data_IF_713388969751
#
_entry.id   IF_713388969751
#
_cell.length_a   1.000
_cell.length_b   1.000
_cell.length_c   1.000
_cell.angle_alpha   90.00
_cell.angle_beta   90.00
_cell.angle_gamma   90.00
#
_symmetry.space_group_name_H-M   'P 1'
#
loop_
_entity.id
_entity.type
_entity.pdbx_description
1 polymer ?
#
# COMPACT_ATOMS: atom_id res chain seq x y z
N UNK A 1 50.90 -39.78 32.89
CA UNK A 1 49.74 -38.79 32.92
C UNK A 1 50.00 -37.36 31.99
N UNK A 2 51.02 -36.85 32.10
CA UNK A 2 51.28 -35.55 31.02
C UNK A 2 50.53 -36.01 29.50
N UNK A 3 50.36 -37.10 28.71
CA UNK A 3 50.05 -37.36 27.82
C UNK A 3 48.48 -37.84 27.88
N UNK A 4 47.56 -38.11 28.57
CA UNK A 4 46.44 -37.87 29.13
C UNK A 4 45.47 -36.45 28.91
N UNK A 5 46.14 -35.49 29.59
CA UNK A 5 46.03 -33.97 29.85
C UNK A 5 46.27 -33.26 28.77
N UNK A 6 46.81 -33.56 27.45
CA UNK A 6 46.82 -32.96 26.85
C UNK A 6 45.93 -33.53 25.43
N UNK A 7 45.65 -34.95 25.41
CA UNK A 7 44.67 -34.82 24.83
C UNK A 7 42.88 -34.46 25.47
N UNK A 8 43.24 -34.51 26.37
CA UNK A 8 41.88 -34.10 26.86
C UNK A 8 41.96 -32.42 26.79
N UNK A 9 42.91 -31.48 27.12
CA UNK A 9 42.67 -29.99 26.07
C UNK A 9 42.54 -30.17 24.73
N UNK A 10 43.04 -30.90 23.82
CA UNK A 10 42.63 -30.82 22.63
C UNK A 10 41.35 -31.10 22.05
N UNK A 11 40.86 -32.03 23.63
CA UNK A 11 39.15 -32.36 23.28
C UNK A 11 38.41 -31.32 23.57
N UNK A 12 38.77 -30.82 24.82
CA UNK A 12 37.72 -29.78 25.13
C UNK A 12 37.96 -28.78 24.85
N UNK A 13 39.14 -28.06 23.51
CA UNK A 13 39.26 -27.43 22.82
C UNK A 13 38.34 -27.31 21.54
N UNK A 14 38.10 -28.78 20.75
CA UNK A 14 37.21 -28.86 19.86
C UNK A 14 35.67 -29.08 20.30
N UNK A 15 35.62 -29.10 21.37
CA UNK A 15 34.26 -29.17 22.04
C UNK A 15 33.58 -27.83 21.51
N UNK A 16 34.84 -26.74 22.55
CA UNK A 16 34.56 -25.67 22.74
C UNK A 16 34.25 -24.80 20.98
N UNK A 17 34.71 -24.97 20.30
CA UNK A 17 34.86 -24.55 19.45
C UNK A 17 33.48 -24.90 18.16
N UNK A 18 32.91 -26.52 18.54
CA UNK A 18 31.91 -27.20 17.74
C UNK A 18 30.90 -26.32 18.71
N UNK A 19 30.96 -25.88 19.55
CA UNK A 19 29.42 -24.72 20.42
C UNK A 19 30.08 -23.32 19.95
N UNK A 20 30.57 -22.95 19.60
CA UNK A 20 30.77 -21.91 18.66
C UNK A 20 30.35 -21.78 17.65
N UNK A 21 30.36 -22.66 16.40
CA UNK A 21 29.65 -22.46 15.58
C UNK A 21 28.40 -23.43 15.13
N UNK A 22 27.66 -23.13 16.70
CA UNK A 22 26.52 -23.01 17.25
C UNK A 22 26.00 -21.90 18.06
N UNK A 23 26.97 -20.81 18.35
CA UNK A 23 26.74 -19.90 19.06
C UNK A 23 25.66 -18.49 18.56
N UNK A 24 26.30 -18.49 17.00
CA UNK A 24 24.84 -17.90 16.14
C UNK A 24 23.60 -18.17 16.43
N UNK A 25 23.13 -19.55 16.50
CA UNK A 25 21.85 -19.84 16.55
C UNK A 25 21.32 -19.75 17.94
N UNK A 26 21.70 -19.51 19.21
CA UNK A 26 21.36 -19.37 20.22
C UNK A 26 21.59 -17.75 20.56
N UNK A 27 22.07 -17.36 19.76
CA UNK A 27 21.97 -15.24 19.82
C UNK A 27 21.33 -14.85 18.88
N UNK A 28 20.42 -15.99 18.18
CA UNK A 28 19.34 -15.97 17.50
C UNK A 28 17.94 -16.15 18.04
N UNK A 29 18.01 -16.87 19.42
CA UNK A 29 16.75 -17.21 19.49
C UNK A 29 15.95 -16.12 20.19
N UNK A 30 14.88 -15.86 19.30
CA UNK A 30 13.53 -15.23 19.65
C UNK A 30 13.28 -13.75 20.13
N UNK A 31 14.90 -12.78 19.60
CA UNK A 31 14.83 -11.21 19.89
C UNK A 31 14.26 -10.64 19.02
N UNK A 32 13.63 -11.63 17.42
CA UNK A 32 12.60 -10.41 16.91
C UNK A 32 11.75 -10.74 18.12
N UNK A 33 11.53 -9.38 19.42
CA UNK A 33 10.44 -8.69 19.67
C UNK A 33 9.37 -8.35 18.82
N UNK A 34 8.61 -9.66 18.99
CA UNK A 34 7.04 -9.43 18.29
C UNK A 34 6.81 -8.15 18.52
N UNK A 35 6.97 -6.95 17.51
CA UNK A 35 6.20 -5.87 17.64
C UNK A 35 5.53 -5.53 18.60
N UNK A 36 5.76 -5.14 19.65
CA UNK A 36 4.89 -4.66 20.90
C UNK A 36 3.76 -3.91 20.25
N UNK A 37 2.45 -4.94 19.80
CA UNK A 37 1.34 -4.11 18.97
C UNK A 37 0.74 -4.15 20.09
N UNK A 38 0.74 -2.59 20.66
CA UNK A 38 0.14 -1.70 21.67
C UNK A 38 -1.12 -1.88 20.50
N UNK A 39 -1.67 -2.83 20.38
CA UNK A 39 -3.48 -2.74 19.86
C UNK A 39 -3.74 -2.07 21.31
N UNK A 40 -3.15 -0.83 20.80
CA UNK A 40 -4.50 0.02 21.60
C UNK A 40 -5.72 -0.15 19.85
N UNK A 41 -6.04 -0.98 20.63
CA UNK A 41 -7.68 -0.77 19.63
C UNK A 41 -8.11 0.60 19.37
N UNK A 42 -7.88 1.37 18.99
CA UNK A 42 -8.80 2.12 18.68
C UNK A 42 -9.64 2.03 18.08
N UNK A 43 -10.78 2.48 19.04
CA UNK A 43 -11.97 2.09 18.58
C UNK A 43 -12.31 2.37 17.26
N UNK A 44 -11.75 1.91 16.11
CA UNK A 44 -12.40 2.08 14.66
C UNK A 44 -13.50 2.34 14.46
N UNK A 45 -14.50 3.51 14.45
CA UNK A 45 -15.34 3.82 13.40
C UNK A 45 -15.87 2.85 12.72
N UNK A 46 -16.64 1.61 13.12
CA UNK A 46 -17.20 1.05 12.27
C UNK A 46 -18.73 1.48 11.33
N UNK A 47 -18.03 2.51 10.79
CA UNK A 47 -19.16 2.81 9.54
C UNK A 47 -19.42 1.74 8.55
N UNK A 48 -20.08 1.22 8.46
CA UNK A 48 -20.31 0.54 7.14
C UNK A 48 -21.18 1.08 6.09
N UNK A 49 -20.61 2.34 5.92
CA UNK A 49 -20.73 3.09 4.59
C UNK A 49 -20.13 1.99 3.16
N UNK A 50 -21.02 2.81 2.14
CA UNK A 50 -20.89 2.40 0.55
C UNK A 50 -19.68 2.60 -0.08
N UNK A 51 -18.95 1.70 -0.80
CA UNK A 51 -17.78 1.95 -1.47
C UNK A 51 -17.96 3.25 -2.39
N UNK A 52 -19.01 3.68 -2.73
CA UNK A 52 -19.45 5.02 -3.44
C UNK A 52 -19.49 5.97 -2.80
N UNK A 53 -19.78 5.78 -1.50
CA UNK A 53 -20.31 6.95 -0.33
C UNK A 53 -18.71 7.30 0.48
N UNK A 54 -17.70 6.24 -0.07
CA UNK A 54 -16.07 5.87 0.60
C UNK A 54 -15.31 7.09 -0.57
N UNK A 55 -15.82 6.59 -2.05
CA UNK A 55 -15.17 7.27 -2.87
C UNK A 55 -15.84 8.99 -2.69
N UNK A 56 -16.94 9.19 -2.17
CA UNK A 56 -17.03 10.39 -2.75
C UNK A 56 -16.85 11.49 -1.48
N UNK A 57 -16.41 10.72 -0.19
CA UNK A 57 -15.69 11.36 0.69
C UNK A 57 -14.45 11.84 0.65
N UNK A 58 -13.66 10.42 -0.09
CA UNK A 58 -12.30 10.29 -0.28
C UNK A 58 -11.96 11.17 -1.34
N UNK A 59 -12.64 11.85 -2.22
CA UNK A 59 -12.45 12.62 -3.30
C UNK A 59 -11.91 14.18 -2.56
N UNK A 60 -12.50 14.49 -1.70
CA UNK A 60 -12.43 15.72 -1.22
C UNK A 60 -11.03 15.74 0.38
N UNK A 61 -10.22 14.86 0.29
CA UNK A 61 -9.42 14.95 0.90
C UNK A 61 -8.10 15.26 0.01
N UNK A 62 -7.22 16.12 0.30
CA UNK A 62 -5.74 16.69 -0.10
C UNK A 62 -5.33 15.82 0.56
N UNK A 63 -4.45 15.04 -0.07
CA UNK A 63 -3.33 13.98 0.19
C UNK A 63 -1.83 15.02 0.89
N UNK A 64 -1.75 16.36 0.63
CA UNK A 64 -0.52 17.13 0.99
C UNK A 64 -0.57 17.58 2.43
N UNK A 65 -2.10 17.67 3.12
CA UNK A 65 -1.98 18.26 4.06
C UNK A 65 -2.38 17.32 5.87
N UNK A 66 -1.28 16.17 5.00
CA UNK A 66 -1.82 15.41 6.38
C UNK A 66 -0.60 15.20 7.51
N UNK A 67 -0.55 15.53 8.79
CA UNK A 67 0.13 16.15 9.71
C UNK A 67 0.05 15.09 10.56
N UNK A 68 -0.17 13.78 10.36
CA UNK A 68 -0.19 12.52 11.38
C UNK A 68 0.53 11.34 11.16
N UNK A 69 2.27 11.93 11.76
CA UNK A 69 3.01 11.06 12.24
C UNK A 69 2.73 9.61 12.86
N UNK A 70 2.31 8.96 12.50
CA UNK A 70 2.15 7.60 12.99
C UNK A 70 3.05 6.24 12.68
N UNK A 71 3.95 5.63 13.40
CA UNK A 71 5.18 4.95 13.18
C UNK A 71 5.00 4.00 11.55
N UNK A 72 5.60 4.72 10.75
CA UNK A 72 6.02 3.59 9.53
C UNK A 72 5.86 2.04 9.85
N UNK A 73 4.75 1.46 9.74
CA UNK A 73 4.20 0.29 9.92
C UNK A 73 4.19 -0.86 8.64
N UNK A 74 5.01 -1.27 8.07
CA UNK A 74 5.36 -2.17 7.04
C UNK A 74 3.81 -3.39 7.05
N UNK A 75 2.94 -2.63 6.36
CA UNK A 75 1.62 -3.43 6.48
C UNK A 75 1.62 -4.04 5.12
N UNK A 76 2.10 -4.99 4.91
CA UNK A 76 2.43 -6.47 3.97
C UNK A 76 0.76 -6.23 3.22
N UNK A 77 -0.16 -6.10 3.97
CA UNK A 77 -1.53 -6.29 3.14
C UNK A 77 -1.66 -5.10 2.18
N UNK A 78 -1.54 -3.87 2.75
CA UNK A 78 -1.92 -2.71 1.68
C UNK A 78 -0.83 -2.66 0.27
N UNK A 79 0.70 -3.48 0.73
CA UNK A 79 1.28 -3.67 -0.25
C UNK A 79 0.65 -4.37 -1.48
N UNK A 80 0.17 -5.33 -0.66
CA UNK A 80 -0.78 -7.03 -2.22
C UNK A 80 -1.94 -5.56 -2.75
N UNK A 81 -2.44 -5.13 -2.14
CA UNK A 81 -3.75 -3.91 -2.71
C UNK A 81 -3.20 -3.09 -3.71
N UNK A 82 -2.33 -2.60 -3.60
CA UNK A 82 -1.35 -1.61 -4.34
C UNK A 82 -0.94 -2.58 -5.57
N UNK A 83 -0.32 -3.72 -5.43
CA UNK A 83 -0.06 -4.67 -6.55
C UNK A 83 -0.74 -5.50 -7.25
N UNK A 84 -1.95 -5.32 -6.89
CA UNK A 84 -2.94 -6.18 -7.47
C UNK A 84 -3.77 -4.97 -8.37
N UNK A 85 -3.92 -3.57 -7.80
CA UNK A 85 -4.42 -2.77 -8.35
C UNK A 85 -3.89 -2.29 -9.60
N UNK A 86 -2.30 -2.62 -9.77
CA UNK A 86 -1.40 -1.85 -10.41
C UNK A 86 -1.45 -3.11 -11.28
N UNK A 87 -1.54 -4.50 -11.55
CA UNK A 87 -1.40 -5.67 -12.31
C UNK A 87 -2.61 -5.59 -13.12
N UNK A 88 -3.85 -5.06 -12.43
CA UNK A 88 -5.23 -4.91 -12.97
C UNK A 88 -5.64 -3.68 -13.83
N UNK A 89 -4.37 -2.72 -13.65
CA UNK A 89 -4.18 -2.20 -14.29
C UNK A 89 -3.36 -2.30 -15.96
N UNK A 90 -2.87 -2.82 -16.06
CA UNK A 90 -1.61 -3.39 -16.87
C UNK A 90 -0.10 -2.93 -16.57
N UNK A 91 -0.07 -2.24 -15.28
CA UNK A 91 0.97 -1.41 -15.37
C UNK A 91 2.10 -2.08 -14.36
N UNK A 92 3.18 -2.23 -14.23
CA UNK A 92 4.53 -2.52 -14.08
C UNK A 92 4.34 -2.19 -12.42
N UNK A 93 4.63 -3.80 -11.69
CA UNK A 93 4.42 -4.01 -10.29
C UNK A 93 5.89 -4.54 -10.06
N UNK A 94 6.87 -4.34 -11.15
CA UNK A 94 8.52 -4.30 -10.92
C UNK A 94 8.86 -3.87 -10.12
N UNK A 95 9.50 -4.31 -8.90
CA UNK A 95 10.16 -3.62 -7.73
C UNK A 95 9.38 -2.92 -7.06
N UNK A 96 8.32 -3.12 -6.98
CA UNK A 96 7.41 -2.11 -6.34
C UNK A 96 7.45 -2.06 -4.92
N UNK A 97 7.60 -0.71 -3.78
CA UNK A 97 8.51 -0.39 -2.73
C UNK A 97 7.67 0.81 -2.31
N UNK A 98 7.28 0.81 -0.74
CA UNK A 98 6.40 2.04 0.19
C UNK A 98 7.61 2.57 0.60
N UNK A 99 7.45 4.05 0.54
CA UNK A 99 8.17 5.09 0.62
C UNK A 99 7.71 5.80 2.64
N UNK A 100 6.48 5.50 2.29
CA UNK A 100 5.86 6.30 3.25
C UNK A 100 4.25 5.77 3.87
N UNK A 101 3.55 5.48 4.85
CA UNK A 101 2.85 5.15 5.19
C UNK A 101 1.84 5.88 5.89
N UNK A 102 0.94 6.90 6.08
CA UNK A 102 0.75 8.00 7.09
C UNK A 102 -1.05 7.24 7.37
N UNK A 103 -1.07 7.65 8.57
CA UNK A 103 -2.42 6.96 9.24
C UNK A 103 -3.31 7.99 8.93
N UNK A 104 -4.62 8.07 8.76
CA UNK A 104 -5.61 10.13 8.81
C UNK A 104 -6.90 9.25 9.04
N UNK A 105 -7.48 9.83 9.93
CA UNK A 105 -8.83 9.90 10.00
C UNK A 105 -9.51 11.33 9.84
N UNK A 106 -10.44 10.53 8.99
CA UNK A 106 -11.26 11.77 8.38
C UNK A 106 -12.96 11.32 8.53
N UNK A 107 -13.49 12.41 8.99
CA UNK A 107 -14.59 12.01 8.43
C UNK A 107 -15.77 10.87 9.82
N UNK A 108 -14.91 10.53 10.72
CA UNK A 108 -14.59 9.07 11.29
C UNK A 108 -14.66 7.85 10.44
N UNK A 109 -13.80 7.83 9.45
CA UNK A 109 -13.12 6.94 8.72
C UNK A 109 -11.91 6.84 8.37
N UNK A 110 -11.57 5.39 8.67
CA UNK A 110 -10.01 5.15 8.74
C UNK A 110 -9.38 5.12 7.41
N UNK A 111 -8.05 5.87 7.24
CA UNK A 111 -7.49 6.17 6.06
C UNK A 111 -5.73 5.65 5.66
N UNK A 112 -5.29 5.02 4.89
CA UNK A 112 -3.74 5.06 4.65
C UNK A 112 -3.89 5.44 3.63
N UNK A 113 -2.67 6.76 3.85
CA UNK A 113 -1.90 7.15 2.63
C UNK A 113 -0.42 6.57 2.47
N UNK A 114 -0.12 5.80 1.32
CA UNK A 114 0.87 5.22 0.56
C UNK A 114 1.67 5.62 -0.54
N UNK A 115 2.59 5.87 -0.65
CA UNK A 115 3.12 6.75 -1.22
C UNK A 115 4.70 5.55 -1.66
N UNK A 116 4.35 4.91 -2.89
CA UNK A 116 4.93 3.96 -3.53
C UNK A 116 5.77 4.17 -4.90
N UNK A 117 6.93 3.24 -5.21
CA UNK A 117 7.91 3.34 -6.33
C UNK A 117 7.34 1.95 -7.22
N UNK A 118 7.38 1.82 -7.97
CA UNK A 118 8.22 0.91 -8.99
C UNK A 118 8.94 1.18 -10.11
N UNK A 119 9.60 0.16 -10.62
CA UNK A 119 10.92 0.69 -11.83
C UNK A 119 10.66 1.09 -12.95
N UNK A 120 9.07 1.47 -13.54
CA UNK A 120 8.28 2.07 -14.29
C UNK A 120 7.90 3.48 -13.83
N UNK A 121 7.54 4.00 -12.55
CA UNK A 121 7.08 4.91 -12.24
C UNK A 121 6.45 4.83 -10.55
N UNK A 122 5.85 5.82 -10.28
CA UNK A 122 6.16 5.91 -9.11
C UNK A 122 4.37 7.24 -8.77
N UNK A 123 3.53 6.98 -7.22
CA UNK A 123 2.81 7.33 -7.25
C UNK A 123 1.99 7.49 -5.35
N UNK A 124 0.90 7.73 -5.28
CA UNK A 124 0.33 7.48 -4.06
C UNK A 124 -1.16 6.77 -4.16
N UNK A 125 -1.19 6.23 -2.88
CA UNK A 125 -2.67 5.61 -2.64
C UNK A 125 -3.30 6.05 -1.04
N UNK A 126 -4.81 5.88 -1.63
CA UNK A 126 -5.13 6.41 0.22
C UNK A 126 -6.39 4.66 -0.11
N UNK A 127 -5.67 3.85 1.24
CA UNK A 127 -6.61 3.18 1.19
C UNK A 127 -7.64 2.98 2.75
N UNK A 128 -8.77 2.97 2.15
CA UNK A 128 -9.80 2.79 3.50
C UNK A 128 -9.43 1.57 4.38
N UNK A 129 -9.56 1.59 5.49
CA UNK A 129 -8.95 0.68 6.69
C UNK A 129 -9.91 -0.54 6.27
N UNK A 130 -11.28 0.05 6.62
CA UNK A 130 -12.28 -1.15 6.42
C UNK A 130 -12.31 -2.46 5.62
N UNK A 131 -12.52 -1.46 4.04
CA UNK A 131 -13.04 -2.46 2.87
C UNK A 131 -11.47 -2.70 2.55
N UNK A 132 -10.10 -2.27 3.05
CA UNK A 132 -9.38 -2.78 2.26
C UNK A 132 -8.79 -2.42 0.99
N UNK A 133 -9.59 -0.86 0.62
CA UNK A 133 -9.55 -0.75 -1.32
C UNK A 133 -9.13 0.59 -1.65
N UNK A 134 -8.47 0.51 -2.12
CA UNK A 134 -7.88 1.55 -2.62
C UNK A 134 -8.72 2.76 -3.60
N UNK A 135 -9.17 3.77 -2.50
CA UNK A 135 -10.45 5.06 -3.10
C UNK A 135 -9.72 6.28 -3.37
N UNK A 136 -8.06 6.40 -3.65
CA UNK A 136 -7.91 7.63 -4.39
C UNK A 136 -6.31 7.01 -4.98
N UNK A 137 -5.93 6.90 -6.29
CA UNK A 137 -5.08 6.75 -6.87
C UNK A 137 -4.31 7.59 -7.85
N UNK A 138 -2.78 7.83 -7.19
CA UNK A 138 -1.82 8.60 -8.42
C UNK A 138 -1.23 7.50 -9.12
N UNK A 139 -0.81 7.94 -10.32
CA UNK A 139 0.48 7.51 -10.94
C UNK A 139 0.89 7.90 -11.90
N UNK A 140 2.54 8.09 -11.54
CA UNK A 140 2.97 9.22 -12.42
C UNK A 140 4.33 8.15 -13.04
N UNK A 141 3.85 8.10 -14.48
CA UNK A 141 5.06 6.77 -15.18
C UNK A 141 6.23 7.63 -15.36
N UNK A 142 7.73 6.96 -15.45
CA UNK A 142 8.67 7.59 -15.39
C UNK A 142 9.15 7.92 -17.12
N UNK A 143 8.29 7.22 -18.15
CA UNK A 143 8.17 7.25 -19.76
C UNK A 143 6.61 7.81 -19.90
N UNK A 144 6.94 8.37 -20.70
CA UNK A 144 4.87 8.94 -21.28
C UNK A 144 4.42 7.25 -21.82
N UNK A 145 3.35 6.96 -21.29
CA UNK A 145 2.63 6.10 -21.98
C UNK A 145 2.01 6.50 -23.52
N UNK A 146 2.54 4.62 -23.96
CA UNK A 146 2.43 4.88 -25.38
C UNK A 146 1.18 4.43 -25.96
N UNK A 147 0.35 3.35 -25.06
CA UNK A 147 -0.89 2.73 -25.93
C UNK A 147 -1.71 2.40 -24.43
N UNK A 148 -1.74 3.02 -23.56
CA UNK A 148 -2.86 2.62 -22.24
C UNK A 148 -4.15 3.67 -23.09
N UNK A 149 -5.48 3.11 -22.98
CA UNK A 149 -6.77 3.66 -23.21
C UNK A 149 -7.14 3.94 -21.86
N UNK A 150 -7.51 5.31 -21.72
CA UNK A 150 -8.64 5.27 -20.60
C UNK A 150 -9.53 5.04 -20.23
N UNK A 151 -10.47 4.69 -21.09
CA UNK A 151 -11.33 3.44 -20.73
C UNK A 151 -11.78 2.48 -20.00
N UNK A 152 -10.74 1.80 -20.54
CA UNK A 152 -10.13 0.56 -19.74
C UNK A 152 -9.51 0.44 -18.40
N UNK A 153 -8.66 1.71 -18.39
CA UNK A 153 -8.13 2.09 -16.55
C UNK A 153 -9.45 2.06 -16.01
N UNK A 154 -10.29 2.82 -16.33
CA UNK A 154 -11.09 3.28 -15.60
C UNK A 154 -11.86 2.09 -15.25
N UNK A 155 -12.71 1.18 -16.43
CA UNK A 155 -13.25 0.00 -16.38
C UNK A 155 -12.38 -1.12 -15.39
N UNK A 156 -11.23 -1.30 -15.32
CA UNK A 156 -9.93 -2.40 -14.48
C UNK A 156 -10.34 -1.63 -13.25
N UNK A 157 -10.36 -0.33 -12.61
CA UNK A 157 -10.49 0.36 -11.57
C UNK A 157 -11.95 -0.02 -11.04
N UNK A 158 -12.83 0.38 -11.58
CA UNK A 158 -13.63 -0.25 -10.95
C UNK A 158 -14.57 -1.43 -11.10
N UNK A 159 -14.37 -2.45 -11.73
CA UNK A 159 -13.88 -3.61 -11.62
C UNK A 159 -13.24 -4.40 -10.25
N UNK A 160 -11.95 -3.14 -9.90
CA UNK A 160 -11.34 -3.99 -8.67
C UNK A 160 -12.08 -3.34 -7.64
N UNK A 161 -13.20 -2.66 -7.34
CA UNK A 161 -13.66 -2.23 -6.24
C UNK A 161 -15.15 -2.38 -6.42
N UNK A 162 -15.11 -3.53 -7.51
CA UNK A 162 -16.85 -3.97 -7.58
C UNK A 162 -17.79 -3.18 -7.64
N UNK A 163 -17.70 -2.15 -8.02
CA UNK A 163 -18.55 -0.54 -8.38
C UNK A 163 -19.16 -1.29 -9.73
N UNK A 164 -20.72 -0.84 -10.01
CA UNK A 164 -21.18 -0.75 -11.05
C UNK A 164 -21.19 0.60 -11.23
N UNK A 165 -20.66 0.97 -12.60
CA UNK A 165 -20.32 2.50 -13.53
C UNK A 165 -21.88 2.75 -14.39
N UNK A 166 -22.56 3.76 -14.31
CA UNK A 166 -23.77 3.90 -15.49
C UNK A 166 -23.34 4.88 -16.63
N UNK A 167 -22.37 5.61 -16.35
CA UNK A 167 -21.60 6.11 -17.29
C UNK A 167 -20.24 6.80 -17.28
N UNK A 168 -19.99 7.10 -18.19
CA UNK A 168 -18.63 8.29 -18.24
C UNK A 168 -18.71 9.44 -19.50
N UNK A 169 -17.93 10.20 -18.72
CA UNK A 169 -18.13 11.79 -19.45
C UNK A 169 -16.45 12.09 -19.62
N UNK A 170 -16.51 12.19 -21.06
CA UNK A 170 -14.92 12.60 -21.36
C UNK A 170 -14.55 14.03 -21.56
N UNK A 171 -13.81 15.18 -21.15
CA UNK A 171 -13.80 16.24 -21.76
C UNK A 171 -12.04 16.44 -21.84
N UNK A 172 -11.55 16.14 -23.00
CA UNK A 172 -9.80 16.47 -23.06
C UNK A 172 -9.35 15.32 -22.34
N UNK A 173 -8.45 14.90 -21.24
CA UNK A 173 -7.86 14.24 -20.57
C UNK A 173 -9.03 14.06 -18.51
N UNK A 174 -10.09 14.65 -18.99
CA UNK A 174 -10.71 14.58 -18.03
C UNK A 174 -11.77 13.56 -18.15
N UNK A 175 -12.11 12.87 -16.82
CA UNK A 175 -12.98 11.72 -17.15
C UNK A 175 -13.95 11.83 -15.94
N UNK A 176 -15.10 11.76 -16.02
CA UNK A 176 -15.99 12.14 -15.28
C UNK A 176 -17.12 11.08 -15.12
N UNK A 177 -17.00 9.76 -14.23
CA UNK A 177 -17.47 9.13 -13.94
C UNK A 177 -18.79 8.98 -12.96
N UNK A 178 -20.07 8.48 -13.43
CA UNK A 178 -20.97 8.04 -12.82
C UNK A 178 -21.56 6.83 -12.02
N UNK A 179 -21.77 6.85 -11.17
CA UNK A 179 -22.81 5.65 -10.18
C UNK A 179 -24.37 5.47 -10.86
N UNK A 180 -24.97 4.85 -9.28
CA UNK A 180 -26.20 4.49 -9.52
C UNK A 180 -27.16 4.90 -8.92
N UNK A 181 -26.32 6.00 -8.03
CA UNK A 181 -26.95 6.75 -7.43
C UNK A 181 -26.58 8.43 -7.38
N UNK A 182 -26.32 8.83 -8.27
CA UNK A 182 -25.89 10.03 -8.61
C UNK A 182 -24.92 10.29 -8.24
N UNK A 183 -23.96 9.87 -7.31
CA UNK A 183 -22.62 9.73 -6.83
C UNK A 183 -21.81 10.10 -8.46
N UNK A 184 -20.89 10.77 -8.12
CA UNK A 184 -19.60 10.40 -9.35
C UNK A 184 -18.13 11.03 -9.21
N UNK A 185 -17.18 10.13 -9.38
CA UNK A 185 -16.03 10.50 -9.28
C UNK A 185 -15.17 11.05 -10.59
N UNK A 186 -14.28 11.91 -10.40
CA UNK A 186 -13.27 12.79 -11.24
C UNK A 186 -12.14 12.26 -11.61
N UNK A 187 -11.58 11.65 -12.90
CA UNK A 187 -10.02 11.00 -13.09
C UNK A 187 -9.79 11.81 -14.63
N UNK A 188 -8.15 11.98 -14.26
CA UNK A 188 -7.45 12.57 -15.09
C UNK A 188 -6.54 11.60 -15.85
N UNK A 189 -6.46 11.20 -16.79
CA UNK A 189 -5.86 10.56 -17.52
C UNK A 189 -5.08 10.58 -19.01
N UNK A 190 -3.79 10.72 -18.69
CA UNK A 190 -3.04 10.88 -19.38
C UNK A 190 -1.65 10.77 -20.11
N UNK A 191 -0.86 11.03 -21.34
CA UNK A 191 -0.02 9.88 -21.54
C UNK A 191 1.43 10.43 -19.89
N UNK A 192 1.32 11.09 -19.28
CA UNK A 192 1.98 11.35 -18.33
C UNK A 192 1.71 11.38 -16.59
N UNK A 193 0.38 10.69 -16.66
CA UNK A 193 -0.55 10.75 -15.47
C UNK A 193 -1.91 9.45 -15.22
N UNK A 194 -2.15 8.67 -14.12
CA UNK A 194 -3.23 8.57 -14.04
C UNK A 194 -3.41 9.20 -12.13
N UNK A 195 -4.21 9.64 -12.19
CA UNK A 195 -5.24 10.37 -11.20
C UNK A 195 -6.43 10.12 -11.36
N UNK A 196 -6.70 9.25 -9.92
CA UNK A 196 -8.45 8.80 -9.66
C UNK A 196 -9.28 9.32 -8.70
N UNK A 197 -10.05 9.72 -8.46
CA UNK A 197 -10.84 9.81 -7.47
C UNK A 197 -10.17 11.38 -6.72
N UNK A 198 -9.62 12.64 -7.77
CA UNK A 198 -9.81 13.75 -6.76
C UNK A 198 -10.25 14.56 -6.77
N UNK A 199 -10.27 15.76 -6.06
CA UNK A 199 -11.22 16.86 -5.80
C UNK A 199 -11.01 18.00 -7.22
N UNK A 200 -12.55 18.25 -8.04
CA UNK A 200 -12.33 18.69 -8.98
C UNK A 200 -12.16 20.10 -8.65
N UNK A 201 -10.84 20.44 -9.61
CA UNK A 201 -10.31 21.60 -9.88
C UNK A 201 -9.20 21.67 -9.95
N UNK A 202 -7.99 21.00 -9.71
CA UNK A 202 -6.80 21.08 -10.27
C UNK A 202 -6.50 20.84 -11.22
#
# INVERSE_FOLDING_TARGET
MKKFIKISLILAAVLLNGVLLFLPRLLFTDTFSKPLVVEEMLELPTNSRSLEELLEDARNIDLEEKDAQINRLNNEEHVQEIERLLEGMALSTDYLATLSQDLAIISNTLYWSMHYVTIEGYGEALIEESSNRIVQFTYFPQQPFTDIDPETILANYFHYLAIEITAIEEKDTHYTVYFSDNQMMDALIDAYRIILNFPSGM
#
